data_IF_425047661912
#
_entry.id   IF_425047661912
#
_cell.length_a   1.000
_cell.length_b   1.000
_cell.length_c   1.000
_cell.angle_alpha   90.00
_cell.angle_beta   90.00
_cell.angle_gamma   90.00
#
_symmetry.space_group_name_H-M   'P 1'
#
loop_
_entity.id
_entity.type
_entity.pdbx_description
1 polymer ?
#
# COMPACT_ATOMS: atom_id res chain seq x y z
N UNK A 1 35.04 -2.48 -29.09
CA UNK A 1 35.07 -2.39 -27.46
C UNK A 1 34.26 -3.95 -27.14
N UNK A 2 34.74 -4.65 -26.31
CA UNK A 2 34.24 -5.78 -25.51
C UNK A 2 32.83 -5.56 -24.88
N UNK A 3 31.97 -6.80 -25.06
CA UNK A 3 30.85 -6.58 -24.28
C UNK A 3 31.26 -6.23 -22.55
N UNK A 4 32.01 -6.43 -22.04
CA UNK A 4 32.61 -6.15 -20.98
C UNK A 4 33.01 -4.95 -20.41
N UNK A 5 33.85 -3.90 -21.24
CA UNK A 5 33.95 -2.60 -21.18
C UNK A 5 32.72 -2.18 -21.37
N UNK A 6 31.62 -2.08 -22.20
CA UNK A 6 30.30 -2.01 -22.52
C UNK A 6 29.55 -1.86 -20.98
N UNK A 7 29.62 -2.88 -20.92
CA UNK A 7 29.20 -3.34 -18.90
C UNK A 7 29.48 -2.19 -18.02
N UNK A 8 31.05 -2.24 -18.41
CA UNK A 8 31.73 -1.38 -17.47
C UNK A 8 31.74 -0.19 -17.07
N UNK A 9 31.41 0.33 -18.45
CA UNK A 9 31.05 2.16 -18.84
C UNK A 9 29.93 1.95 -18.34
N UNK A 10 28.58 1.18 -18.74
CA UNK A 10 27.21 1.40 -17.99
C UNK A 10 27.26 1.62 -16.67
N UNK A 11 27.81 0.57 -15.94
CA UNK A 11 28.02 0.49 -14.22
C UNK A 11 28.40 1.73 -13.86
N UNK A 12 29.37 2.41 -14.33
CA UNK A 12 30.60 3.47 -14.28
C UNK A 12 29.39 5.20 -13.87
N UNK A 13 28.63 4.52 -15.29
CA UNK A 13 27.86 6.05 -15.56
C UNK A 13 26.24 6.05 -14.49
N UNK A 14 26.07 4.56 -14.67
CA UNK A 14 24.77 4.71 -13.58
C UNK A 14 24.93 5.17 -12.32
N UNK A 15 26.24 5.09 -11.53
CA UNK A 15 26.67 5.30 -10.28
C UNK A 15 26.94 6.62 -10.15
N UNK A 16 26.97 7.69 -11.02
CA UNK A 16 27.19 8.80 -11.22
C UNK A 16 26.43 9.71 -11.54
N UNK A 17 25.45 9.10 -12.08
CA UNK A 17 24.12 9.49 -12.07
C UNK A 17 22.76 9.82 -10.86
N UNK A 18 22.97 7.96 -10.15
CA UNK A 18 22.35 8.05 -9.05
C UNK A 18 23.38 8.99 -7.97
N UNK A 19 24.59 9.15 -7.86
CA UNK A 19 24.94 9.89 -6.95
C UNK A 19 24.94 11.77 -6.95
N UNK A 20 24.63 12.20 -7.98
CA UNK A 20 24.38 13.52 -8.90
C UNK A 20 22.69 13.66 -7.98
N UNK A 21 21.62 12.32 -8.07
CA UNK A 21 20.51 12.70 -7.82
C UNK A 21 20.54 12.46 -6.46
N UNK A 22 21.50 12.27 -5.85
CA UNK A 22 21.02 11.74 -4.50
C UNK A 22 22.06 13.32 -3.51
N UNK A 23 22.65 13.97 -4.53
CA UNK A 23 23.49 15.39 -4.01
C UNK A 23 22.40 15.96 -4.37
N UNK A 24 21.69 16.36 -5.16
CA UNK A 24 20.19 17.13 -5.30
C UNK A 24 19.03 17.00 -4.62
N UNK A 25 18.98 15.64 -3.92
CA UNK A 25 18.46 15.41 -2.86
C UNK A 25 17.24 14.49 -2.76
N UNK A 26 17.55 14.07 -3.93
CA UNK A 26 16.70 12.97 -4.98
C UNK A 26 17.04 11.49 -4.17
N UNK A 27 16.20 10.73 -3.12
CA UNK A 27 16.69 9.30 -2.38
C UNK A 27 15.91 8.46 -3.13
N UNK A 28 17.10 7.97 -3.80
CA UNK A 28 16.65 6.80 -4.14
C UNK A 28 16.43 5.67 -3.30
N UNK A 29 15.66 5.11 -3.03
CA UNK A 29 15.46 3.81 -1.69
C UNK A 29 14.76 2.92 -2.47
N UNK A 30 15.33 1.52 -1.98
CA UNK A 30 15.06 0.12 -2.69
C UNK A 30 13.94 0.20 -2.87
N UNK A 31 13.00 -0.51 -3.84
CA UNK A 31 11.36 -0.47 -4.54
C UNK A 31 11.11 -1.37 -3.82
N UNK A 32 11.73 -2.25 -2.74
CA UNK A 32 11.23 -3.48 -1.76
C UNK A 32 10.63 -2.89 -0.44
N UNK A 33 11.05 -1.86 -0.16
CA UNK A 33 11.05 -0.77 0.99
C UNK A 33 9.35 -0.31 0.41
N UNK A 34 8.83 -0.28 -0.60
CA UNK A 34 7.66 1.23 -1.02
C UNK A 34 6.54 0.23 -0.41
N UNK A 35 6.65 -1.09 -0.47
CA UNK A 35 5.76 -1.68 -0.28
C UNK A 35 5.20 -2.28 1.28
N UNK A 36 4.41 -1.42 1.52
CA UNK A 36 4.04 -2.13 3.16
C UNK A 36 2.92 -3.32 3.06
N UNK A 37 3.40 -4.26 3.78
CA UNK A 37 2.23 -5.29 3.38
C UNK A 37 1.77 -5.70 5.28
N UNK A 38 0.14 -5.44 5.03
CA UNK A 38 -0.61 -5.78 6.37
C UNK A 38 -1.10 -7.31 6.37
N UNK A 39 -0.48 -8.27 7.15
CA UNK A 39 -0.74 -9.80 6.36
C UNK A 39 -2.83 -10.09 6.50
N UNK A 40 -2.57 -9.84 7.65
CA UNK A 40 -4.23 -10.20 7.78
C UNK A 40 -4.79 -9.70 9.30
N UNK A 41 -5.90 -8.78 9.26
CA UNK A 41 -6.53 -7.57 10.21
C UNK A 41 -7.72 -7.99 10.50
N UNK A 42 -7.95 -8.81 11.49
CA UNK A 42 -9.44 -8.95 11.66
C UNK A 42 -10.34 -7.93 12.22
N UNK A 43 -11.41 -7.48 11.51
CA UNK A 43 -12.28 -6.28 11.03
C UNK A 43 -13.45 -7.24 12.05
N UNK A 44 -14.20 -6.35 12.97
CA UNK A 44 -15.35 -6.41 13.28
C UNK A 44 -16.49 -5.54 13.56
N UNK A 45 -17.62 -5.21 13.91
CA UNK A 45 -18.58 -3.67 14.32
C UNK A 45 -17.79 -2.57 14.83
N UNK A 46 -16.88 -3.01 15.48
CA UNK A 46 -16.30 -2.11 16.18
C UNK A 46 -15.35 -1.57 15.14
N UNK A 47 -15.20 -0.68 14.77
CA UNK A 47 -14.49 0.11 13.41
C UNK A 47 -12.49 0.13 14.47
N UNK A 48 -11.88 -0.50 13.03
CA UNK A 48 -10.32 -1.03 12.84
C UNK A 48 -9.81 0.48 12.24
N UNK A 49 -8.97 1.17 13.15
CA UNK A 49 -7.98 2.15 12.29
C UNK A 49 -6.77 1.71 12.03
N UNK A 50 -6.31 1.70 11.07
CA UNK A 50 -4.84 1.50 10.41
C UNK A 50 -3.90 2.82 10.19
N UNK A 51 -3.03 3.31 10.67
CA UNK A 51 -2.09 3.92 10.36
C UNK A 51 -1.04 3.26 9.11
N UNK A 52 -1.54 3.51 8.13
CA UNK A 52 -0.60 3.64 6.66
C UNK A 52 -0.64 4.31 6.08
N UNK A 53 1.00 5.00 5.74
CA UNK A 53 0.74 6.09 4.79
C UNK A 53 1.26 5.25 3.51
N UNK A 54 0.92 5.83 2.15
CA UNK A 54 1.32 5.57 0.92
C UNK A 54 0.27 6.28 -0.36
N UNK A 55 0.53 5.81 -1.19
CA UNK A 55 -0.28 6.30 -2.60
C UNK A 55 -1.07 5.23 -3.41
N UNK A 56 -0.73 4.45 -2.61
CA UNK A 56 -1.68 3.36 -3.58
C UNK A 56 -1.79 2.10 -2.06
N UNK A 57 -3.29 1.89 -2.34
CA UNK A 57 -3.90 1.03 -1.67
C UNK A 57 -4.86 -0.05 -1.95
N UNK A 58 -4.56 -1.27 -2.02
CA UNK A 58 -5.06 -2.58 -1.79
C UNK A 58 -5.37 -3.00 -0.86
N UNK A 59 -6.94 -3.13 -0.76
CA UNK A 59 -8.04 -3.68 0.50
C UNK A 59 -8.38 -5.08 -0.11
N UNK A 60 -8.36 -6.45 0.35
CA UNK A 60 -8.85 -7.23 0.22
C UNK A 60 -9.17 -7.84 1.05
N UNK A 61 -10.62 -8.56 1.00
CA UNK A 61 -11.53 -9.47 1.76
C UNK A 61 -11.69 -10.64 1.35
N UNK A 62 -10.90 -11.22 2.56
CA UNK A 62 -10.25 -12.87 2.56
C UNK A 62 -11.53 -13.53 4.06
N UNK A 63 -12.03 -13.00 4.65
CA UNK A 63 -13.43 -13.14 5.57
C UNK A 63 -14.66 -13.53 4.67
N UNK A 64 -15.62 -13.85 5.07
CA UNK A 64 -16.85 -14.26 4.45
C UNK A 64 -18.03 -13.33 4.73
N UNK A 65 -18.01 -11.96 5.31
CA UNK A 65 -18.12 -11.16 5.40
C UNK A 65 -17.90 -9.81 4.83
N UNK A 66 -18.60 -9.11 3.76
CA UNK A 66 -18.11 -7.79 3.38
C UNK A 66 -17.76 -7.02 4.52
N UNK A 67 -17.05 -5.76 4.06
CA UNK A 67 -16.04 -4.75 4.75
C UNK A 67 -16.83 -3.41 4.00
N UNK A 68 -16.57 -2.84 5.20
CA UNK A 68 -16.76 -1.16 4.88
C UNK A 68 -15.31 -0.37 5.20
N UNK A 69 -15.43 -0.07 3.91
CA UNK A 69 -13.37 1.11 3.96
C UNK A 69 -13.81 1.99 3.65
N UNK A 70 -13.30 3.17 4.67
CA UNK A 70 -13.01 4.62 4.48
C UNK A 70 -11.14 4.99 4.33
N UNK A 71 -10.56 6.07 3.94
CA UNK A 71 -9.45 6.43 3.98
C UNK A 71 -9.20 7.93 4.49
N UNK A 72 -8.56 8.10 5.47
CA UNK A 72 -8.61 9.38 6.06
C UNK A 72 -9.51 9.75 7.19
N UNK A 73 -11.24 9.02 7.01
CA UNK A 73 -12.30 9.42 7.76
C UNK A 73 -12.86 8.37 8.23
N UNK A 74 -13.51 8.08 9.03
CA UNK A 74 -14.31 7.02 10.01
C UNK A 74 -15.50 6.26 8.84
N UNK A 75 -15.88 5.22 9.20
CA UNK A 75 -16.70 4.57 8.35
C UNK A 75 -18.29 4.75 9.07
N UNK A 76 -18.70 5.81 8.52
CA UNK A 76 -20.03 6.83 8.96
C UNK A 76 -20.52 7.46 8.00
N UNK A 77 -22.16 7.00 7.69
CA UNK A 77 -23.12 7.16 6.57
C UNK A 77 -22.32 6.76 5.15
N UNK A 78 -21.22 7.01 4.82
CA UNK A 78 -20.58 7.20 3.27
C UNK A 78 -19.28 5.85 3.63
N UNK A 79 -19.32 5.32 2.75
CA UNK A 79 -17.74 4.45 2.47
C UNK A 79 -18.42 3.44 1.43
N UNK A 80 -17.01 2.62 0.92
CA UNK A 80 -16.72 1.62 -0.10
C UNK A 80 -16.95 0.61 0.59
N UNK A 81 -17.72 -0.12 -0.13
CA UNK A 81 -18.15 -1.49 0.54
C UNK A 81 -17.22 -2.79 -0.31
N UNK A 82 -16.35 -3.56 0.45
CA UNK A 82 -15.51 -4.77 -0.72
C UNK A 82 -16.12 -6.07 0.02
N UNK A 83 -16.05 -6.80 -1.34
CA UNK A 83 -17.25 -8.22 -0.79
C UNK A 83 -16.23 -9.22 -0.95
N UNK A 84 -16.36 -10.33 -0.24
CA UNK A 84 -15.43 -11.57 0.11
C UNK A 84 -14.88 -12.13 -0.82
N UNK A 85 -13.77 -12.38 -0.87
CA UNK A 85 -12.96 -12.79 -2.28
C UNK A 85 -12.72 -11.89 -3.18
N UNK A 86 -13.01 -10.26 -3.05
CA UNK A 86 -12.81 -8.98 -4.53
C UNK A 86 -11.65 -8.65 -3.24
N UNK A 87 -10.84 -7.45 -4.26
CA UNK A 87 -10.48 -6.63 -3.75
C UNK A 87 -10.47 -4.81 -4.53
N UNK A 88 -9.96 -3.96 -3.58
CA UNK A 88 -10.39 -2.74 -4.62
C UNK A 88 -9.08 -2.23 -3.97
N UNK A 89 -8.85 -1.10 -5.42
CA UNK A 89 -7.77 -0.78 -5.48
C UNK A 89 -7.86 0.66 -5.33
N UNK A 90 -7.22 1.54 -4.54
CA UNK A 90 -7.33 2.70 -4.77
C UNK A 90 -6.25 3.70 -4.91
N UNK A 91 -5.97 4.75 -5.87
CA UNK A 91 -4.73 5.17 -6.29
C UNK A 91 -4.92 6.93 -5.56
N UNK A 92 -4.33 6.65 -4.25
CA UNK A 92 -4.66 8.05 -3.43
C UNK A 92 -3.69 8.03 -2.80
N UNK A 93 -2.78 9.28 -2.21
CA UNK A 93 -2.31 9.73 -1.06
C UNK A 93 -3.64 9.74 0.34
N UNK A 94 -2.91 8.73 1.28
CA UNK A 94 -3.56 9.13 2.31
C UNK A 94 -2.79 8.52 3.79
N UNK A 95 -2.82 8.60 4.66
CA UNK A 95 -2.56 8.26 5.96
C UNK A 95 -3.23 7.41 6.65
N UNK A 96 -4.52 7.12 6.42
CA UNK A 96 -4.98 6.29 8.03
C UNK A 96 -6.10 5.07 6.51
N UNK A 97 -6.51 4.31 7.20
CA UNK A 97 -7.89 3.06 6.76
C UNK A 97 -8.34 2.76 7.81
N UNK A 98 -9.71 3.33 7.35
CA UNK A 98 -10.52 2.64 8.55
C UNK A 98 -11.69 1.55 8.17
N UNK A 99 -11.68 0.49 8.69
CA UNK A 99 -12.11 -0.90 8.63
C UNK A 99 -13.57 -1.10 9.11
N UNK A 100 -14.57 -1.16 8.88
CA UNK A 100 -15.79 -1.75 9.67
C UNK A 100 -16.44 -3.02 9.06
N UNK A 101 -16.77 -3.96 9.69
CA UNK A 101 -17.36 -5.25 9.23
C UNK A 101 -19.04 -4.87 9.68
N UNK A 102 -20.35 -5.35 8.66
CA UNK A 102 -21.12 -5.34 9.40
C UNK A 102 -21.68 -5.33 10.41
N UNK A 103 -23.01 -4.90 11.81
CA UNK A 103 -23.23 -5.04 12.38
C UNK A 103 -23.83 -6.79 12.65
N UNK A 104 -22.60 -7.28 13.89
CA UNK A 104 -23.07 -8.92 14.45
C UNK A 104 -21.82 -9.57 13.41
N UNK A 105 -21.17 -9.20 12.61
CA UNK A 105 -20.65 -10.05 11.56
C UNK A 105 -18.77 -9.36 12.32
N UNK A 106 -18.05 -10.64 11.65
CA UNK A 106 -16.57 -10.60 11.91
C UNK A 106 -16.11 -10.32 10.44
N UNK A 107 -15.16 -10.17 9.80
CA UNK A 107 -14.28 -10.12 9.01
C UNK A 107 -13.17 -10.13 8.74
N UNK A 108 -11.99 -11.01 7.70
CA UNK A 108 -10.29 -10.32 8.21
C UNK A 108 -10.37 -10.13 6.13
N UNK A 109 -8.94 -9.09 6.37
CA UNK A 109 -8.66 -8.01 5.55
C UNK A 109 -6.96 -8.12 4.95
N UNK A 110 -6.70 -8.15 4.30
CA UNK A 110 -5.19 -7.79 3.56
C UNK A 110 -5.19 -6.71 3.63
N UNK A 111 -4.09 -6.09 3.85
CA UNK A 111 -4.09 -4.39 2.81
C UNK A 111 -2.38 -4.50 2.45
N UNK A 112 -2.33 -4.37 1.12
CA UNK A 112 -1.13 -3.92 0.77
C UNK A 112 -1.43 -2.44 0.43
N UNK A 113 0.26 -1.81 0.67
CA UNK A 113 0.61 -0.45 0.40
C UNK A 113 1.38 -0.06 -0.19
N UNK A 114 1.89 0.72 -1.61
CA UNK A 114 2.73 1.08 -2.28
C UNK A 114 2.79 2.66 -1.64
N UNK A 115 4.23 3.03 -1.00
CA UNK A 115 4.62 4.32 -0.33
C UNK A 115 5.20 4.94 -1.08
#
# INVERSE_FOLDING_TARGET
MSSVDLLVFLKKSLGIVIKRLEEEGVLALPTFTDHRFVPVLEVGDAQVEVPVRGMLYKVKVIGDAPVYVNFDRPVDGEYTVVYPGSYIVVPRLASRVYLKAPTGYTSRVVLEVLA
#
